data_IF_869112618225
#
_entry.id   IF_869112618225
#
_cell.length_a   1.000
_cell.length_b   1.000
_cell.length_c   1.000
_cell.angle_alpha   90.00
_cell.angle_beta   90.00
_cell.angle_gamma   90.00
#
_symmetry.space_group_name_H-M   'P 1'
#
loop_
_entity.id
_entity.type
_entity.pdbx_description
1 polymer ?
#
# COMPACT_ATOMS: atom_id res chain seq x y z
N UNK A 1 8.37 11.96 17.59
CA UNK A 1 8.92 10.99 16.56
C UNK A 1 9.05 10.99 15.43
N UNK A 2 9.82 11.21 14.37
CA UNK A 2 10.04 10.76 13.39
C UNK A 2 8.88 9.45 12.85
N UNK A 3 7.83 10.31 11.54
CA UNK A 3 6.51 9.14 10.81
C UNK A 3 7.65 8.01 10.28
N UNK A 4 6.69 6.94 10.28
CA UNK A 4 7.30 6.14 8.68
C UNK A 4 6.41 6.33 7.86
N UNK A 5 7.42 6.19 6.55
CA UNK A 5 6.57 6.47 5.56
C UNK A 5 6.20 4.72 4.71
N UNK A 6 5.35 4.76 4.35
CA UNK A 6 4.86 3.40 3.98
C UNK A 6 4.24 3.77 2.18
N UNK A 7 5.11 3.15 1.17
CA UNK A 7 5.07 3.48 -0.12
C UNK A 7 4.07 2.26 -0.62
N UNK A 8 3.26 2.04 -1.22
CA UNK A 8 2.13 1.01 -1.69
C UNK A 8 1.71 1.29 -3.17
N UNK A 9 0.76 0.67 -3.52
CA UNK A 9 -0.05 0.27 -4.34
C UNK A 9 -0.87 -0.66 -4.33
N UNK A 10 -2.08 -0.63 -4.23
CA UNK A 10 -3.32 -1.73 -3.93
C UNK A 10 -3.27 -2.80 -4.97
N UNK A 11 -2.27 -2.84 -6.11
CA UNK A 11 -2.49 -3.32 -6.86
C UNK A 11 -1.44 -4.86 -6.59
N UNK A 12 -0.48 -4.36 -5.08
CA UNK A 12 0.47 -5.45 -4.70
C UNK A 12 -0.06 -6.28 -3.41
N UNK A 13 -0.12 -7.47 -3.61
CA UNK A 13 -0.63 -8.20 -2.45
C UNK A 13 0.47 -8.50 -1.65
N UNK A 14 1.78 -8.08 -1.73
CA UNK A 14 2.77 -8.20 -0.78
C UNK A 14 2.44 -6.77 0.24
N UNK A 15 2.14 -5.68 -0.55
CA UNK A 15 1.96 -4.80 0.16
C UNK A 15 0.74 -4.67 0.97
N UNK A 16 -0.58 -5.55 0.53
CA UNK A 16 -1.67 -5.60 1.75
C UNK A 16 -1.02 -6.34 2.64
N UNK A 17 -0.32 -7.33 2.66
CA UNK A 17 0.62 -8.29 3.84
C UNK A 17 1.20 -6.96 4.93
N UNK A 18 2.10 -6.16 3.76
CA UNK A 18 2.86 -5.20 5.05
C UNK A 18 1.76 -4.38 5.74
N UNK A 19 0.66 -3.95 4.96
CA UNK A 19 -0.01 -2.67 5.92
C UNK A 19 -0.57 -3.15 7.24
N UNK A 20 -1.06 -5.07 6.93
CA UNK A 20 -1.78 -5.53 8.46
C UNK A 20 -0.86 -5.35 9.74
N UNK A 21 0.71 -5.89 9.30
CA UNK A 21 1.45 -5.43 10.66
C UNK A 21 2.20 -4.49 10.39
N UNK A 22 1.97 -3.53 9.91
CA UNK A 22 2.73 -1.78 9.92
C UNK A 22 2.30 -0.96 10.69
N UNK A 23 0.45 -1.19 11.05
CA UNK A 23 -0.07 -0.33 12.01
C UNK A 23 0.25 -0.62 13.26
N UNK A 24 0.28 -1.95 13.74
CA UNK A 24 0.65 -2.65 15.03
C UNK A 24 2.21 -2.29 15.55
N UNK A 25 3.36 -2.40 14.35
CA UNK A 25 4.68 -2.16 14.66
C UNK A 25 4.59 -0.44 15.11
N UNK A 26 4.11 0.21 14.34
CA UNK A 26 4.03 1.75 14.31
C UNK A 26 2.87 2.29 16.00
N UNK A 27 2.19 1.39 15.97
CA UNK A 27 1.10 1.93 17.66
C UNK A 27 2.12 0.95 18.56
N UNK A 28 3.22 -0.26 18.66
CA UNK A 28 4.12 -0.71 19.34
C UNK A 28 5.20 0.43 19.87
N UNK A 29 5.58 1.71 18.67
CA UNK A 29 6.85 2.26 18.80
C UNK A 29 6.28 3.79 18.55
N UNK A 30 4.82 3.35 19.05
CA UNK A 30 4.21 5.26 19.51
C UNK A 30 4.46 6.54 18.37
N UNK A 31 4.61 5.66 16.91
CA UNK A 31 4.76 6.22 15.60
C UNK A 31 3.39 6.70 14.66
N UNK A 32 3.56 7.47 13.74
CA UNK A 32 2.88 7.68 13.27
C UNK A 32 2.90 7.31 11.90
N UNK A 33 2.19 6.56 10.96
CA UNK A 33 2.52 6.03 9.38
C UNK A 33 2.31 7.17 8.32
N UNK A 34 2.88 7.78 7.43
CA UNK A 34 2.36 8.17 6.41
C UNK A 34 2.52 7.45 5.60
N UNK A 35 1.03 7.51 4.68
CA UNK A 35 1.13 6.77 3.66
C UNK A 35 1.04 7.28 2.26
N UNK A 36 1.72 6.48 0.92
CA UNK A 36 2.29 6.85 0.03
C UNK A 36 1.60 6.20 -1.11
N UNK A 37 0.55 6.47 -1.73
CA UNK A 37 0.17 5.37 -2.78
C UNK A 37 0.96 5.92 -4.23
N UNK A 38 1.39 4.68 -4.88
CA UNK A 38 2.43 5.04 -5.70
C UNK A 38 1.84 4.30 -6.96
N UNK A 39 2.37 4.59 -8.57
CA UNK A 39 2.42 4.17 -9.35
C UNK A 39 3.57 2.96 -9.48
N UNK A 40 3.51 1.59 -9.03
CA UNK A 40 4.08 0.44 -9.37
C UNK A 40 4.58 0.45 -10.57
N UNK A 41 4.24 0.71 -11.84
CA UNK A 41 4.60 0.58 -12.94
C UNK A 41 5.18 1.96 -13.43
N UNK A 42 5.29 2.82 -12.83
CA UNK A 42 6.28 3.93 -13.50
C UNK A 42 7.49 3.75 -12.32
N UNK A 43 7.30 3.42 -11.09
CA UNK A 43 8.38 2.96 -9.96
C UNK A 43 9.49 1.92 -10.23
N UNK A 44 9.30 1.08 -11.42
CA UNK A 44 9.81 0.09 -12.14
C UNK A 44 10.63 0.31 -13.24
N UNK A 45 9.75 1.19 -13.86
CA UNK A 45 10.02 1.67 -15.16
C UNK A 45 11.25 2.90 -14.90
N UNK A 46 11.26 3.48 -13.74
CA UNK A 46 12.25 4.54 -13.41
C UNK A 46 13.71 4.12 -13.40
N UNK A 47 14.08 2.52 -12.79
CA UNK A 47 15.17 1.95 -12.72
C UNK A 47 15.42 1.22 -13.91
N UNK A 48 14.84 1.13 -15.09
CA UNK A 48 15.10 -0.01 -16.09
C UNK A 48 14.85 -1.24 -15.93
N UNK A 49 13.78 -0.89 -14.87
CA UNK A 49 13.03 -2.58 -14.95
C UNK A 49 11.36 -2.98 -15.95
N UNK A 50 12.26 -2.92 -17.23
CA UNK A 50 11.14 -3.34 -18.13
C UNK A 50 10.94 -4.90 -18.68
N UNK A 51 11.47 -5.36 -17.88
CA UNK A 51 11.20 -7.35 -17.71
C UNK A 51 9.93 -7.65 -17.72
N UNK A 52 9.43 -9.07 -18.08
CA UNK A 52 8.25 -9.38 -17.95
C UNK A 52 8.02 -9.34 -16.26
N UNK A 53 6.97 -8.90 -15.71
CA UNK A 53 6.23 -8.68 -14.61
C UNK A 53 6.28 -10.19 -14.12
N UNK A 54 6.65 -10.40 -12.69
CA UNK A 54 6.16 -11.33 -12.14
C UNK A 54 4.97 -12.14 -12.57
N UNK A 55 4.07 -11.77 -12.75
CA UNK A 55 2.67 -12.12 -13.34
C UNK A 55 2.50 -12.57 -14.60
N UNK A 56 3.31 -12.59 -15.22
CA UNK A 56 3.59 -12.87 -16.85
C UNK A 56 4.53 -14.06 -16.73
N UNK A 57 5.07 -14.60 -15.57
CA UNK A 57 5.97 -15.82 -15.39
C UNK A 57 5.43 -16.83 -14.60
N UNK A 58 4.98 -17.94 -15.71
CA UNK A 58 3.70 -18.63 -14.58
C UNK A 58 4.48 -19.60 -13.41
N UNK A 59 5.55 -19.74 -13.58
CA UNK A 59 6.73 -20.94 -13.03
C UNK A 59 6.77 -20.01 -11.70
N UNK A 60 7.13 -18.62 -11.79
CA UNK A 60 7.53 -17.43 -10.58
C UNK A 60 6.04 -17.28 -10.01
N UNK A 61 4.92 -17.24 -10.97
CA UNK A 61 3.70 -16.82 -10.00
C UNK A 61 3.06 -17.61 -9.28
N UNK A 62 3.41 -19.41 -9.49
CA UNK A 62 2.68 -20.10 -8.80
C UNK A 62 3.77 -20.20 -7.65
N UNK A 63 5.22 -20.13 -7.67
CA UNK A 63 5.91 -19.97 -5.88
C UNK A 63 5.80 -18.67 -5.28
N UNK A 64 5.27 -17.42 -5.90
CA UNK A 64 5.26 -16.18 -5.57
C UNK A 64 3.22 -16.38 -4.45
N UNK A 65 2.32 -17.27 -5.53
CA UNK A 65 0.85 -17.60 -4.77
C UNK A 65 0.87 -18.37 -3.35
N UNK A 66 1.94 -19.35 -3.91
CA UNK A 66 2.01 -19.96 -2.56
C UNK A 66 2.65 -19.29 -1.43
N UNK A 67 3.34 -18.72 -1.53
CA UNK A 67 4.41 -17.97 -0.54
C UNK A 67 3.49 -17.03 0.14
N UNK A 68 2.31 -16.29 -1.06
CA UNK A 68 1.05 -15.35 -0.27
C UNK A 68 0.25 -16.25 0.34
N UNK A 69 0.24 -17.35 0.17
CA UNK A 69 -0.78 -18.12 0.92
C UNK A 69 -0.34 -18.52 2.46
N UNK A 70 1.30 -18.83 2.81
CA UNK A 70 1.82 -19.05 4.13
C UNK A 70 2.14 -17.84 4.48
N UNK A 71 2.47 -16.80 4.53
CA UNK A 71 1.93 -15.27 4.67
C UNK A 71 0.89 -14.88 5.26
N UNK A 72 -0.14 -14.99 4.64
CA UNK A 72 -1.83 -14.85 5.20
C UNK A 72 -1.86 -16.04 5.84
N UNK A 73 -2.05 -17.00 5.93
CA UNK A 73 -1.81 -17.64 6.89
C UNK A 73 -1.25 -17.47 8.49
N UNK A 74 -0.02 -17.23 7.98
CA UNK A 74 0.72 -16.85 9.33
C UNK A 74 0.62 -15.45 9.91
N UNK A 75 -0.53 -14.42 9.70
CA UNK A 75 -1.15 -13.65 9.95
C UNK A 75 -2.12 -13.67 10.75
N UNK A 76 -2.69 -15.16 10.13
CA UNK A 76 -4.17 -15.26 10.16
C UNK A 76 -5.08 -13.87 9.94
N UNK A 77 -5.14 -13.82 8.31
CA UNK A 77 -5.83 -12.89 7.13
C UNK A 77 -6.42 -13.62 6.78
N UNK A 78 -7.45 -13.63 5.75
CA UNK A 78 -7.89 -13.66 4.59
C UNK A 78 -6.93 -13.06 3.40
N UNK A 79 -6.87 -13.91 2.41
CA UNK A 79 -6.71 -13.78 1.11
C UNK A 79 -7.20 -14.02 -0.17
N UNK A 80 -8.33 -13.68 -0.83
CA UNK A 80 -8.97 -14.21 -1.85
C UNK A 80 -8.31 -13.99 -2.95
N UNK A 81 -7.21 -13.24 -3.28
CA UNK A 81 -7.06 -12.37 -4.55
C UNK A 81 -7.90 -11.42 -5.08
N UNK A 82 -7.19 -10.07 -5.76
CA UNK A 82 -7.83 -9.30 -6.56
C UNK A 82 -8.16 -10.06 -7.77
N UNK A 83 -9.24 -9.73 -8.28
CA UNK A 83 -10.08 -10.06 -9.43
C UNK A 83 -9.29 -9.03 -10.75
N UNK A 84 -8.73 -8.17 -10.68
CA UNK A 84 -7.76 -7.41 -11.68
C UNK A 84 -6.96 -6.59 -10.67
N UNK A 85 -5.92 -5.86 -11.33
CA UNK A 85 -5.03 -4.94 -10.75
C UNK A 85 -5.19 -3.63 -11.28
N UNK A 86 -5.97 -3.02 -11.76
CA UNK A 86 -6.49 -1.56 -11.68
C UNK A 86 -6.72 -0.86 -10.89
N UNK A 87 -5.30 -0.87 -9.49
CA UNK A 87 -5.68 0.36 -8.95
C UNK A 87 -5.71 1.61 -8.70
N UNK A 88 -5.23 1.96 -10.12
CA UNK A 88 -5.46 3.79 -9.73
C UNK A 88 -6.59 4.33 -9.23
N UNK A 89 -7.87 4.16 -9.52
CA UNK A 89 -8.99 4.46 -8.58
C UNK A 89 -8.70 4.91 -6.95
N UNK A 90 -8.63 3.35 -6.85
CA UNK A 90 -8.06 3.16 -4.90
C UNK A 90 -7.00 4.07 -4.22
N UNK A 91 -5.68 3.97 -5.43
CA UNK A 91 -4.41 4.31 -5.31
C UNK A 91 -4.90 5.89 -4.82
N UNK A 92 -5.59 6.39 -6.00
CA UNK A 92 -5.66 8.11 -6.13
C UNK A 92 -7.31 8.24 -4.41
N UNK A 93 -7.91 7.51 -4.54
CA UNK A 93 -9.13 7.57 -3.65
C UNK A 93 -8.15 7.75 -1.91
N UNK A 94 -6.67 7.41 -1.57
CA UNK A 94 -5.91 8.14 -0.61
C UNK A 94 -5.93 9.03 -0.72
N UNK A 95 -5.99 9.82 -0.92
CA UNK A 95 -5.38 11.44 -1.12
C UNK A 95 -7.23 12.26 -0.42
N UNK A 96 -8.18 11.45 -0.67
CA UNK A 96 -9.60 11.83 -0.42
C UNK A 96 -9.62 11.67 1.11
N UNK A 97 -9.01 10.51 1.56
CA UNK A 97 -8.82 9.59 2.83
C UNK A 97 -8.25 10.69 3.75
N UNK A 98 -7.17 10.48 2.95
CA UNK A 98 -5.86 11.75 3.59
C UNK A 98 -6.45 13.47 4.32
N UNK A 99 -7.36 13.74 3.30
CA UNK A 99 -7.66 15.28 3.53
C UNK A 99 -8.88 15.25 4.78
N UNK A 100 -9.30 14.31 5.16
CA UNK A 100 -10.27 13.70 6.13
C UNK A 100 -9.60 12.76 7.23
N UNK A 101 -8.62 12.85 7.30
CA UNK A 101 -7.44 11.96 8.07
C UNK A 101 -8.09 10.80 8.62
N UNK A 102 -8.61 9.83 7.49
CA UNK A 102 -9.22 8.78 7.48
C UNK A 102 -8.39 7.54 6.63
N UNK A 103 -7.31 8.40 6.36
CA UNK A 103 -5.95 7.79 5.65
C UNK A 103 -5.56 6.19 5.93
N UNK A 104 -5.22 5.88 7.46
CA UNK A 104 -4.56 4.64 7.37
C UNK A 104 -6.40 3.51 7.42
N UNK A 105 -7.19 3.80 7.69
CA UNK A 105 -8.70 3.12 8.05
C UNK A 105 -9.07 2.73 6.63
N UNK A 106 -8.82 4.02 5.82
CA UNK A 106 -9.09 3.59 4.39
C UNK A 106 -8.43 2.56 3.70
N UNK A 107 -7.04 2.57 4.06
CA UNK A 107 -5.83 1.68 3.48
C UNK A 107 -6.04 0.54 3.69
N UNK A 108 -6.49 0.04 4.90
CA UNK A 108 -6.31 -1.11 5.29
C UNK A 108 -7.83 -1.32 5.18
N UNK A 109 -9.21 -0.90 4.69
CA UNK A 109 -9.99 -1.15 4.11
C UNK A 109 -10.45 -1.37 2.54
N UNK A 110 -9.66 -0.72 1.86
CA UNK A 110 -9.33 -1.10 0.91
C UNK A 110 -8.51 -2.00 0.32
N UNK A 111 -7.14 -2.17 0.82
CA UNK A 111 -6.65 -3.45 1.05
C UNK A 111 -7.44 -4.83 1.57
N UNK A 112 -8.56 -4.97 2.10
CA UNK A 112 -9.47 -5.87 3.03
C UNK A 112 -10.18 -6.43 2.10
N UNK A 113 -11.03 -4.84 1.36
CA UNK A 113 -12.28 -5.28 0.23
C UNK A 113 -11.06 -5.58 -1.27
N UNK A 114 -10.07 -5.48 -1.42
CA UNK A 114 -9.56 -5.88 -2.66
C UNK A 114 -8.82 -7.22 -2.61
N UNK A 115 -7.99 -7.48 -1.51
CA UNK A 115 -7.55 -9.08 -1.64
C UNK A 115 -7.91 -10.02 -0.29
N UNK A 116 -8.70 -9.38 0.77
CA UNK A 116 -8.98 -9.87 1.44
C UNK A 116 -10.29 -10.27 1.01
N UNK A 117 -11.32 -9.99 0.48
CA UNK A 117 -12.46 -10.43 -0.56
C UNK A 117 -12.70 -10.35 -1.49
N UNK A 118 -11.35 -10.31 -2.38
CA UNK A 118 -11.23 -10.35 -3.36
C UNK A 118 -12.33 -9.82 -4.55
N UNK A 119 -12.26 -8.35 -4.08
CA UNK A 119 -13.11 -7.39 -5.48
C UNK A 119 -12.02 -7.12 -6.24
N UNK A 120 -12.96 -6.22 -7.16
CA UNK A 120 -11.98 -5.49 -8.66
C UNK A 120 -11.97 -4.22 -8.40
N UNK A 121 -10.65 -3.70 -7.98
CA UNK A 121 -10.21 -2.68 -7.54
C UNK A 121 -10.40 -1.25 -8.14
N UNK A 122 -10.76 -1.82 -9.50
CA UNK A 122 -11.64 -0.71 -10.22
C UNK A 122 -13.06 -0.49 -10.44
N UNK A 123 -13.42 -1.38 -9.70
CA UNK A 123 -15.00 -1.50 -10.10
C UNK A 123 -15.84 -0.32 -9.02
N UNK A 124 -16.96 0.24 -9.86
CA UNK A 124 -17.89 1.35 -9.25
C UNK A 124 -18.20 1.11 -7.95
N UNK A 125 -18.93 0.51 -8.12
CA UNK A 125 -19.81 -0.60 -6.32
C UNK A 125 -18.96 -0.46 -5.34
N UNK A 126 -18.25 -1.46 -5.69
CA UNK A 126 -16.92 -1.21 -4.30
C UNK A 126 -16.43 -0.13 -4.02
N UNK A 127 -16.07 1.01 -5.35
CA UNK A 127 -15.49 2.34 -4.87
C UNK A 127 -16.45 3.16 -4.20
N UNK A 128 -17.82 2.81 -4.36
CA UNK A 128 -18.86 3.89 -3.60
C UNK A 128 -19.20 3.15 -2.18
N UNK A 129 -19.13 1.84 -2.45
CA UNK A 129 -19.15 1.11 -1.03
C UNK A 129 -18.27 1.13 -0.02
N UNK A 130 -17.10 1.41 -0.22
CA UNK A 130 -16.22 2.09 0.61
C UNK A 130 -16.18 3.49 0.98
N UNK A 131 -16.39 3.97 0.34
CA UNK A 131 -17.42 5.77 0.57
C UNK A 131 -18.04 5.21 1.51
N UNK A 132 -19.25 4.80 1.64
CA UNK A 132 -20.31 4.53 2.45
C UNK A 132 -19.91 4.28 3.41
N UNK A 133 -19.11 3.06 3.85
CA UNK A 133 -18.35 2.62 5.22
C UNK A 133 -18.04 3.93 5.62
N UNK A 134 -17.11 4.75 5.06
CA UNK A 134 -16.62 6.03 5.62
C UNK A 134 -17.20 7.01 5.51
N UNK A 135 -18.65 6.86 5.72
CA UNK A 135 -19.73 7.72 5.81
C UNK A 135 -19.65 9.25 4.93
N UNK A 136 -19.05 8.85 3.73
CA UNK A 136 -18.91 9.50 2.40
C UNK A 136 -20.07 10.36 1.38
N UNK A 137 -19.62 10.98 0.82
CA UNK A 137 -20.85 11.17 0.03
C UNK A 137 -20.00 10.32 -1.16
N UNK A 138 -20.43 9.41 -1.80
CA UNK A 138 -19.96 8.77 -3.10
C UNK A 138 -19.94 9.38 -4.09
N UNK A 139 -20.61 10.00 -4.36
CA UNK A 139 -20.13 10.87 -5.83
C UNK A 139 -19.24 11.52 -5.74
N UNK A 140 -19.01 12.52 -4.78
CA UNK A 140 -18.31 13.36 -4.23
C UNK A 140 -16.80 12.38 -3.94
N UNK A 141 -16.33 11.57 -3.86
CA UNK A 141 -15.47 10.73 -3.80
C UNK A 141 -15.02 10.14 -5.47
N UNK A 142 -16.45 9.20 -5.93
CA UNK A 142 -16.13 9.25 -7.41
C UNK A 142 -15.29 10.18 -8.27
N UNK A 143 -16.19 11.67 -8.05
CA UNK A 143 -15.71 12.88 -8.94
C UNK A 143 -14.48 13.13 -8.40
N UNK A 144 -14.13 13.37 -7.19
CA UNK A 144 -12.74 13.19 -6.78
C UNK A 144 -11.86 12.05 -7.43
N UNK A 145 -11.84 11.49 -7.40
CA UNK A 145 -11.01 10.03 -8.22
C UNK A 145 -11.09 10.39 -9.55
N UNK A 146 -11.89 11.05 -10.29
CA UNK A 146 -11.94 11.18 -11.73
C UNK A 146 -10.95 12.58 -11.60
N UNK A 147 -10.80 13.53 -10.66
CA UNK A 147 -10.36 15.00 -11.09
C UNK A 147 -9.09 14.85 -11.56
N UNK A 148 -8.53 16.20 -12.31
CA UNK A 148 -7.25 16.09 -12.27
C UNK A 148 -6.36 16.61 -11.04
N UNK A 149 -6.51 17.16 -10.02
CA UNK A 149 -6.36 17.41 -8.93
C UNK A 149 -5.32 16.09 -8.20
N UNK A 150 -6.81 14.98 -7.91
CA UNK A 150 -6.28 14.38 -7.50
C UNK A 150 -5.13 13.03 -8.17
N UNK A 151 -5.49 13.44 -9.68
CA UNK A 151 -4.46 12.86 -10.78
C UNK A 151 -3.32 13.58 -10.61
N UNK A 152 -2.93 14.51 -10.20
CA UNK A 152 -1.29 15.20 -10.35
C UNK A 152 -1.11 14.95 -8.72
N UNK A 153 -1.57 14.82 -7.79
CA UNK A 153 -1.18 14.37 -6.41
C UNK A 153 -0.71 12.92 -6.44
N UNK A 154 -1.68 12.32 -7.06
CA UNK A 154 -0.63 10.69 -7.45
C UNK A 154 0.28 10.66 -8.07
N UNK A 155 0.53 11.70 -9.61
CA UNK A 155 1.45 11.54 -10.14
C UNK A 155 2.99 12.49 -9.20
N UNK A 156 2.58 13.49 -8.13
CA UNK A 156 3.54 14.19 -7.68
C UNK A 156 4.08 13.35 -6.51
N UNK A 157 3.31 12.41 -5.88
CA UNK A 157 3.26 11.24 -4.85
C UNK A 157 4.44 9.97 -5.39
N UNK A 158 4.16 9.61 -6.46
CA UNK A 158 5.35 8.76 -7.73
C UNK A 158 6.30 9.12 -7.89
N UNK A 159 6.26 10.43 -8.48
CA UNK A 159 7.71 11.08 -8.34
C UNK A 159 8.78 11.34 -7.42
N UNK A 160 8.03 11.78 -6.55
CA UNK A 160 8.72 12.10 -4.72
C UNK A 160 9.36 10.46 -3.96
N UNK A 161 8.89 9.74 -4.70
CA UNK A 161 9.19 8.04 -4.08
C UNK A 161 9.90 7.98 -5.06
N UNK A 162 9.96 8.19 -6.21
CA UNK A 162 11.06 7.61 -7.11
C UNK A 162 12.31 8.63 -6.81
N UNK A 163 12.10 9.98 -6.47
CA UNK A 163 13.96 10.23 -6.12
C UNK A 163 13.99 10.16 -4.96
N UNK A 164 13.37 9.55 -4.14
CA UNK A 164 13.91 8.86 -2.46
C UNK A 164 14.14 7.47 -3.27
N UNK A 165 14.42 7.35 -4.13
CA UNK A 165 15.03 5.93 -4.55
C UNK A 165 14.19 4.69 -4.30
N UNK A 166 12.81 4.53 -4.23
CA UNK A 166 11.90 3.98 -4.48
C UNK A 166 11.56 2.94 -5.61
N UNK A 167 11.53 1.42 -5.51
CA UNK A 167 11.51 1.48 -7.05
C UNK A 167 10.45 0.00 -6.77
N UNK A 168 9.85 -0.19 -6.30
CA UNK A 168 8.98 -1.06 -5.93
C UNK A 168 8.12 -1.03 -4.06
N UNK A 169 7.15 -2.02 -4.24
CA UNK A 169 6.28 -1.62 -3.03
C UNK A 169 6.05 -3.11 -2.61
N UNK A 170 6.17 -3.49 -1.18
CA UNK A 170 6.09 -2.30 -0.21
C UNK A 170 7.49 -1.97 0.15
N UNK A 171 7.58 -0.33 0.19
CA UNK A 171 8.45 0.44 0.93
C UNK A 171 8.06 1.12 2.27
N UNK A 172 9.10 0.91 3.47
CA UNK A 172 8.96 1.15 4.63
C UNK A 172 10.08 1.95 4.69
N UNK A 173 10.04 3.55 5.19
CA UNK A 173 11.08 3.97 5.38
C UNK A 173 11.18 5.19 6.42
N UNK A 174 12.12 5.46 7.62
CA UNK A 174 12.14 5.81 8.37
C UNK A 174 13.58 6.87 8.13
N UNK A 175 13.47 7.96 8.54
CA UNK A 175 14.70 9.08 7.28
C UNK A 175 14.88 8.79 5.99
N UNK A 176 16.18 8.17 5.73
CA UNK A 176 16.84 7.57 4.93
C UNK A 176 17.21 6.39 4.43
N UNK A 177 16.74 5.29 5.89
CA UNK A 177 16.57 4.17 6.38
C UNK A 177 15.55 3.55 5.52
N UNK A 178 15.88 2.47 4.61
CA UNK A 178 14.53 1.76 3.60
C UNK A 178 14.57 0.25 4.02
N UNK A 179 13.41 -0.30 4.01
CA UNK A 179 13.30 -1.25 4.03
C UNK A 179 11.80 -1.72 3.12
N UNK A 180 12.07 -2.80 1.77
CA UNK A 180 11.51 -2.76 0.99
C UNK A 180 11.02 -4.40 1.14
N UNK A 181 9.50 -4.91 0.51
CA UNK A 181 8.95 -6.18 1.12
C UNK A 181 8.38 -6.75 2.68
N UNK A 182 7.11 -6.98 2.28
CA UNK A 182 6.98 -7.56 3.34
C UNK A 182 7.54 -8.26 4.55
N UNK A 183 8.42 -9.53 3.82
CA UNK A 183 10.02 -10.14 4.29
C UNK A 183 10.77 -9.15 5.14
N UNK A 184 10.74 -7.92 5.13
CA UNK A 184 11.61 -6.89 5.66
C UNK A 184 11.19 -6.10 7.11
N UNK A 185 9.44 -6.27 7.19
CA UNK A 185 8.76 -5.07 8.24
C UNK A 185 9.55 -5.68 9.48
N UNK A 186 10.29 -7.31 9.99
CA UNK A 186 10.30 -7.58 11.06
C UNK A 186 11.80 -6.71 11.69
N UNK A 187 12.52 -6.66 10.44
CA UNK A 187 13.83 -5.37 10.18
C UNK A 187 13.73 -4.24 10.80
N UNK A 188 12.59 -3.35 10.37
CA UNK A 188 11.90 -2.56 10.78
C UNK A 188 11.98 -2.43 12.15
N UNK A 189 10.89 -3.15 13.08
CA UNK A 189 10.49 -3.52 14.11
C UNK A 189 11.79 -4.00 15.12
N UNK A 190 12.50 -4.50 14.97
CA UNK A 190 13.80 -4.44 15.31
C UNK A 190 14.66 -3.38 15.68
N UNK A 191 15.10 -2.41 14.59
CA UNK A 191 15.93 -1.12 14.04
C UNK A 191 14.89 -0.31 15.15
N UNK A 192 13.50 -0.18 15.43
CA UNK A 192 12.41 0.94 15.98
C UNK A 192 13.24 0.76 17.48
N UNK A 193 13.35 -0.92 17.91
CA UNK A 193 13.46 -0.99 19.39
C UNK A 193 14.98 -0.74 19.38
N UNK A 194 15.71 -1.02 18.77
CA UNK A 194 17.79 -0.10 19.34
C UNK A 194 17.06 1.16 19.11
N UNK A 195 16.42 2.58 18.39
CA UNK A 195 16.71 3.58 18.24
C UNK A 195 15.62 4.05 19.66
N UNK A 196 14.94 3.49 20.19
CA UNK A 196 14.32 3.81 21.52
C UNK A 196 15.32 3.11 22.53
N UNK A 197 16.06 2.41 22.95
CA UNK A 197 17.53 1.75 23.50
C UNK A 197 18.24 3.09 23.40
N UNK A 198 18.66 3.85 22.48
CA UNK A 198 19.80 4.48 22.07
C UNK A 198 19.30 6.43 22.54
N UNK A 199 18.01 6.56 22.50
CA UNK A 199 17.73 7.66 22.50
C UNK A 199 17.17 8.24 24.19
N UNK A 200 17.22 7.00 24.76
CA UNK A 200 17.32 6.97 26.97
C UNK A 200 18.26 7.07 27.12
#
# INVERSE_FOLDING_TARGET
>A
MESIDFYFDFLSPFAYLASYRLRGIAEKHQRSVNYFPIDLAAAKLAIGNIGPTNRELPVKLKYLTDDLKRWAHRYGIPLHGAKNHNSRPLNIGTFFAKDRAQCADYVTVAYQRTWGDGGAPDDEDLLKNIAADFGWNSAEFVDFIASQEASNRYEASTSNAIRRGVFGVPTMMLGDSMWWGNDRIFMLDEYLSELALQGN
#
